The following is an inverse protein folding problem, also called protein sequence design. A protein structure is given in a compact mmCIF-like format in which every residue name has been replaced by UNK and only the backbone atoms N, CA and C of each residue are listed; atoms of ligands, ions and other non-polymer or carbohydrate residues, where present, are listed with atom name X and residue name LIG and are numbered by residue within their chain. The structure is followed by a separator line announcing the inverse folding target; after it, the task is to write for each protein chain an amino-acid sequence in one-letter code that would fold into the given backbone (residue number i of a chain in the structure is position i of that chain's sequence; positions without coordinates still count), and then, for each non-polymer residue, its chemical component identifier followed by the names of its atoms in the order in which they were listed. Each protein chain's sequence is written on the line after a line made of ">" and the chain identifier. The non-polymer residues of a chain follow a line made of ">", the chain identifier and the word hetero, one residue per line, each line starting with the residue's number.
data_IF_555433633605
#
_entry.id   IF_555433633605
#
_cell.length_a   1.000
_cell.length_b   1.000
_cell.length_c   1.000
_cell.angle_alpha   90.00
_cell.angle_beta   90.00
_cell.angle_gamma   90.00
#
_symmetry.space_group_name_H-M   'P 1'
#
loop_
_entity.id
_entity.type
_entity.pdbx_description
1 polymer ?
#
# COMPACT_ATOMS: atom_id res chain seq x y z
N UNK A 1 2.22 -6.53 -30.21
CA UNK A 1 3.21 -6.15 -28.87
C UNK A 1 2.09 -4.87 -28.83
N UNK A 2 1.08 -4.60 -28.15
CA UNK A 2 0.61 -3.35 -28.05
C UNK A 2 1.37 -2.34 -27.44
N UNK A 3 2.06 -0.79 -28.07
CA UNK A 3 2.67 -0.15 -26.78
C UNK A 3 2.05 0.17 -25.49
N UNK A 4 2.85 0.15 -24.71
CA UNK A 4 2.61 0.35 -23.40
C UNK A 4 2.30 1.97 -23.32
N UNK A 5 0.94 2.44 -23.26
CA UNK A 5 0.22 3.76 -23.02
C UNK A 5 1.11 4.42 -21.86
N UNK A 6 1.38 5.89 -22.00
CA UNK A 6 2.16 6.78 -20.50
C UNK A 6 1.46 6.44 -19.95
N UNK A 7 1.68 6.01 -18.35
CA UNK A 7 1.51 6.38 -17.42
C UNK A 7 0.29 7.83 -16.93
N UNK A 8 -0.94 7.73 -16.61
CA UNK A 8 -1.82 8.59 -16.81
C UNK A 8 -2.21 8.48 -15.11
N UNK A 9 -2.13 7.40 -14.88
CA UNK A 9 -2.69 7.23 -13.21
C UNK A 9 -2.28 6.81 -12.64
N UNK A 10 -1.79 7.31 -11.04
CA UNK A 10 -1.31 6.42 -9.78
C UNK A 10 -2.31 6.01 -8.90
N UNK A 11 -2.28 4.87 -8.40
CA UNK A 11 -3.19 4.19 -7.31
C UNK A 11 -2.32 3.86 -6.40
N UNK A 12 -2.83 4.41 -5.13
CA UNK A 12 -1.86 3.88 -3.85
C UNK A 12 -2.69 2.73 -3.10
N UNK A 13 -2.03 1.98 -2.44
CA UNK A 13 -2.47 1.57 -1.11
C UNK A 13 -2.03 2.18 0.32
N UNK A 14 -3.08 2.08 1.30
CA UNK A 14 -2.85 3.02 2.73
C UNK A 14 -2.00 2.47 3.74
N UNK A 15 -2.29 1.21 4.25
CA UNK A 15 -1.95 0.70 4.61
C UNK A 15 -0.44 -0.15 4.56
N UNK A 16 0.45 0.70 5.65
CA UNK A 16 1.94 0.01 4.84
C UNK A 16 2.68 1.01 3.74
N UNK A 17 1.77 2.00 2.87
CA UNK A 17 2.19 2.62 2.01
C UNK A 17 1.90 4.05 2.41
N UNK A 18 0.71 5.38 2.22
CA UNK A 18 0.51 6.06 2.55
C UNK A 18 0.63 6.02 4.00
N UNK A 19 0.18 5.46 5.10
CA UNK A 19 0.33 5.47 6.22
C UNK A 19 0.53 4.45 7.23
N UNK A 20 1.58 4.30 8.59
CA UNK A 20 1.59 3.15 9.46
C UNK A 20 0.63 3.28 10.78
N UNK A 21 0.90 2.43 11.48
CA UNK A 21 -0.20 2.07 12.64
C UNK A 21 -1.05 0.80 12.60
N UNK A 22 -1.61 0.33 13.33
CA UNK A 22 -2.58 -0.76 13.66
C UNK A 22 -3.44 -0.27 14.70
N UNK A 23 -4.49 -1.12 14.61
CA UNK A 23 -5.85 -0.85 15.81
C UNK A 23 -4.72 -1.87 16.65
N UNK A 24 -5.49 -0.95 17.88
CA UNK A 24 -5.32 -1.73 19.35
C UNK A 24 -6.45 -2.55 19.84
N UNK A 25 -6.74 -3.81 19.24
CA UNK A 25 -7.96 -4.58 19.35
C UNK A 25 -7.89 -4.72 20.79
N UNK A 26 -7.32 -4.77 21.76
CA UNK A 26 -7.56 -4.80 22.93
C UNK A 26 -8.28 -3.74 24.08
N UNK A 27 -7.71 -2.58 23.38
CA UNK A 27 -8.56 -1.42 23.99
C UNK A 27 -10.19 -1.26 23.08
N UNK A 28 -10.38 -1.57 21.86
CA UNK A 28 -11.04 -1.59 21.51
C UNK A 28 -12.07 -2.45 22.11
N UNK A 29 -11.82 -3.93 22.35
CA UNK A 29 -12.50 -4.88 22.95
C UNK A 29 -12.95 -4.13 24.65
N UNK A 30 -12.05 -3.96 25.51
CA UNK A 30 -12.27 -3.23 26.64
C UNK A 30 -13.69 -2.08 26.20
N UNK A 31 -13.26 -1.33 25.31
CA UNK A 31 -14.29 0.00 25.35
C UNK A 31 -15.40 -0.66 24.84
N UNK A 32 -15.94 -1.26 23.63
CA UNK A 32 -17.05 -2.35 23.56
C UNK A 32 -17.96 -3.37 24.82
N UNK A 33 -17.31 -3.76 25.66
CA UNK A 33 -17.62 -4.04 26.61
C UNK A 33 -18.36 -3.01 27.71
N UNK A 34 -17.50 -2.33 27.71
CA UNK A 34 -17.77 -1.05 28.85
C UNK A 34 -19.42 -0.53 27.94
N UNK A 35 -19.70 -0.36 26.77
CA UNK A 35 -20.77 0.06 25.80
C UNK A 35 -22.01 -0.97 26.29
N UNK A 36 -21.48 -2.21 26.11
CA UNK A 36 -22.48 -3.06 26.42
C UNK A 36 -22.86 -3.58 27.86
N UNK A 37 -21.82 -3.04 28.81
CA UNK A 37 -22.43 -3.04 29.97
C UNK A 37 -23.12 -1.99 30.52
N UNK A 38 -22.80 -0.67 30.05
CA UNK A 38 -23.77 0.52 29.84
C UNK A 38 -25.62 0.60 29.70
N UNK A 39 -25.61 -0.52 28.72
CA UNK A 39 -26.89 -0.79 28.08
C UNK A 39 -27.82 -2.73 28.93
N UNK A 40 -27.10 -2.25 29.25
CA UNK A 40 -27.66 -3.60 30.59
C UNK A 40 -27.13 -5.30 30.08
N UNK A 41 -26.16 -4.99 28.87
CA UNK A 41 -25.61 -6.32 28.69
C UNK A 41 -24.60 -7.11 29.76
N UNK A 42 -24.83 -8.32 30.48
CA UNK A 42 -23.57 -9.07 30.98
C UNK A 42 -22.15 -9.80 30.15
N UNK A 43 -21.48 -8.68 29.07
CA UNK A 43 -20.82 -9.72 28.23
C UNK A 43 -19.43 -9.66 29.32
N UNK A 44 -19.05 -11.15 29.14
CA UNK A 44 -17.47 -11.01 30.03
C UNK A 44 -16.75 -10.98 29.02
N UNK A 45 -15.30 -10.76 28.82
CA UNK A 45 -14.10 -11.06 28.18
C UNK A 45 -14.00 -12.09 27.56
N UNK A 46 -14.29 -13.55 28.03
CA UNK A 46 -14.29 -14.76 27.34
C UNK A 46 -14.82 -14.94 26.15
N UNK A 47 -16.48 -14.82 26.54
CA UNK A 47 -17.57 -14.27 25.41
C UNK A 47 -17.78 -13.45 24.07
N UNK A 48 -16.83 -12.37 24.60
CA UNK A 48 -16.55 -11.22 23.40
C UNK A 48 -15.37 -12.21 22.27
N UNK A 49 -14.36 -12.70 23.38
CA UNK A 49 -13.22 -13.19 22.21
C UNK A 49 -13.76 -14.67 21.54
N UNK A 50 -14.46 -15.16 22.04
CA UNK A 50 -15.07 -16.27 21.37
C UNK A 50 -15.98 -15.69 20.13
N UNK A 51 -17.14 -15.21 20.68
CA UNK A 51 -17.92 -13.90 19.14
C UNK A 51 -16.87 -13.34 18.17
N UNK A 52 -15.86 -12.79 18.78
CA UNK A 52 -14.82 -12.32 17.40
C UNK A 52 -14.12 -13.64 16.95
N UNK A 53 -13.67 -14.66 17.70
CA UNK A 53 -13.42 -15.69 16.98
C UNK A 53 -14.22 -16.14 15.34
N UNK A 54 -16.06 -16.52 16.21
CA UNK A 54 -16.38 -16.77 15.27
C UNK A 54 -16.36 -15.99 14.17
N UNK A 55 -16.54 -14.61 13.95
CA UNK A 55 -16.87 -13.61 13.16
C UNK A 55 -15.56 -13.46 12.58
N UNK A 56 -14.21 -13.60 13.05
CA UNK A 56 -12.98 -13.45 12.13
C UNK A 56 -12.69 -14.78 11.34
N UNK A 57 -13.86 -15.97 11.81
CA UNK A 57 -13.43 -17.87 11.26
C UNK A 57 -14.44 -16.85 10.02
N UNK A 58 -15.44 -16.52 10.04
CA UNK A 58 -16.20 -15.93 8.78
C UNK A 58 -15.72 -14.83 7.78
N UNK A 59 -15.52 -14.50 8.54
CA UNK A 59 -14.38 -13.05 7.45
C UNK A 59 -13.36 -13.50 7.02
N UNK A 60 -12.22 -15.02 7.38
CA UNK A 60 -11.43 -15.45 6.88
C UNK A 60 -11.84 -16.39 5.68
N UNK A 61 -13.07 -17.04 5.99
CA UNK A 61 -13.88 -17.56 4.42
C UNK A 61 -13.47 -17.03 3.51
N UNK A 62 -14.52 -15.81 3.98
CA UNK A 62 -14.88 -14.62 2.94
C UNK A 62 -12.97 -14.31 1.81
N UNK A 63 -12.31 -14.05 2.80
CA UNK A 63 -11.15 -14.01 1.89
C UNK A 63 -10.79 -14.67 1.16
N UNK A 64 -11.24 -16.08 1.38
CA UNK A 64 -10.11 -17.09 0.52
C UNK A 64 -10.33 -16.52 -0.84
N UNK A 65 -12.17 -16.30 -1.13
CA UNK A 65 -12.43 -16.04 -2.24
C UNK A 65 -12.45 -14.46 -2.38
N UNK A 66 -11.52 -13.90 -1.56
CA UNK A 66 -10.98 -12.28 -2.21
C UNK A 66 -12.13 -11.49 -1.93
N UNK A 67 -12.96 -12.12 -1.49
CA UNK A 67 -14.45 -11.28 -0.88
C UNK A 67 -14.36 -10.27 0.74
N UNK A 68 -14.56 -9.32 0.98
CA UNK A 68 -14.86 -8.82 2.16
C UNK A 68 -15.92 -8.42 3.18
N UNK A 69 -15.76 -8.35 3.74
CA UNK A 69 -16.67 -7.65 4.94
C UNK A 69 -16.90 -6.34 5.39
N UNK A 70 -17.87 -5.58 5.43
CA UNK A 70 -18.12 -4.45 6.06
C UNK A 70 -17.60 -4.56 7.39
N UNK A 71 -17.28 -3.50 8.14
CA UNK A 71 -17.17 -3.20 9.88
C UNK A 71 -18.64 -3.89 10.22
N UNK A 72 -19.58 -2.79 9.47
CA UNK A 72 -20.99 -3.30 9.98
C UNK A 72 -21.41 -5.01 10.36
N UNK A 73 -21.22 -5.55 9.10
CA UNK A 73 -21.66 -6.94 8.77
C UNK A 73 -20.66 -7.89 10.03
N UNK A 74 -19.11 -7.17 10.12
CA UNK A 74 -18.44 -7.98 11.10
C UNK A 74 -18.62 -8.11 12.28
N UNK A 75 -18.97 -6.74 13.02
CA UNK A 75 -20.03 -6.14 14.18
C UNK A 75 -21.36 -6.95 14.51
N UNK A 76 -21.93 -7.20 13.55
CA UNK A 76 -23.21 -7.74 13.82
C UNK A 76 -23.15 -9.04 13.52
N UNK A 77 -22.24 -9.74 13.50
CA UNK A 77 -21.95 -11.73 13.92
C UNK A 77 -21.47 -11.55 15.12
N UNK A 78 -20.75 -10.21 15.90
CA UNK A 78 -20.34 -10.22 17.31
C UNK A 78 -21.28 -10.06 17.61
N UNK A 79 -22.38 -9.37 18.09
CA UNK A 79 -23.30 -8.99 18.53
C UNK A 79 -24.44 -10.39 18.63
N UNK A 80 -24.77 -10.74 17.63
CA UNK A 80 -25.60 -12.05 17.20
C UNK A 80 -25.02 -12.98 17.86
N UNK A 81 -24.39 -13.61 18.13
CA UNK A 81 -22.68 -14.63 18.72
C UNK A 81 -23.26 -14.06 19.99
N UNK A 82 -23.26 -13.09 21.18
CA UNK A 82 -23.85 -12.57 22.65
C UNK A 82 -25.08 -12.90 22.17
N UNK A 83 -26.10 -13.06 21.51
CA UNK A 83 -27.43 -13.07 21.98
C UNK A 83 -27.99 -11.41 22.30
N UNK A 84 -27.02 -10.19 21.70
CA UNK A 84 -27.53 -9.20 21.45
C UNK A 84 -27.78 -8.62 20.26
N UNK A 85 -28.90 -8.05 19.96
CA UNK A 85 -29.55 -7.25 18.53
C UNK A 85 -28.85 -6.26 17.88
N UNK A 86 -28.14 -6.06 16.46
CA UNK A 86 -27.36 -5.61 16.16
C UNK A 86 -28.00 -4.95 15.68
N UNK A 87 -28.54 -3.49 16.23
CA UNK A 87 -28.61 -2.24 16.33
C UNK A 87 -27.96 -0.93 15.28
N UNK A 88 -28.63 -0.06 14.68
CA UNK A 88 -27.75 0.66 14.37
C UNK A 88 -26.94 1.65 14.40
N UNK A 89 -27.63 1.78 15.95
CA UNK A 89 -26.86 3.42 16.77
C UNK A 89 -25.80 2.79 17.28
N UNK A 90 -26.02 1.15 17.62
CA UNK A 90 -24.99 0.78 18.92
C UNK A 90 -23.48 -0.13 17.73
N UNK A 91 -23.75 -0.52 16.14
CA UNK A 91 -23.01 -0.60 15.45
C UNK A 91 -22.12 0.56 14.97
N UNK A 92 -22.88 1.81 15.10
CA UNK A 92 -21.77 3.25 14.37
C UNK A 92 -21.18 3.32 15.77
N UNK A 93 -21.55 3.58 17.13
CA UNK A 93 -20.74 3.70 18.36
C UNK A 93 -19.59 2.69 18.12
N UNK A 94 -19.87 1.39 18.36
CA UNK A 94 -18.55 0.43 18.07
C UNK A 94 -17.68 0.70 16.91
N UNK A 95 -18.34 1.18 15.87
CA UNK A 95 -17.20 1.75 14.20
C UNK A 95 -16.21 2.76 15.16
N UNK A 96 -17.40 3.71 15.67
CA UNK A 96 -16.41 5.03 16.72
C UNK A 96 -15.26 5.09 17.32
N UNK A 97 -15.91 3.93 18.52
CA UNK A 97 -14.66 3.13 19.13
C UNK A 97 -13.46 2.47 18.68
N UNK A 98 -13.97 1.75 17.40
CA UNK A 98 -12.44 1.20 16.56
C UNK A 98 -12.05 2.19 15.93
N UNK A 99 -12.61 3.38 15.53
CA UNK A 99 -11.58 4.25 15.01
C UNK A 99 -10.81 5.21 16.01
N UNK A 100 -11.39 5.40 17.21
CA UNK A 100 -10.32 5.91 18.22
C UNK A 100 -9.39 4.79 18.99
N UNK A 101 -9.18 3.42 18.80
CA UNK A 101 -8.33 2.62 18.78
C UNK A 101 -7.39 2.38 17.94
N UNK A 102 -7.61 3.37 16.72
CA UNK A 102 -6.36 3.11 15.19
C UNK A 102 -5.55 4.09 15.62
N UNK A 103 -4.31 3.84 16.48
CA UNK A 103 -3.58 5.48 15.90
C UNK A 103 -2.54 5.37 14.59
N UNK A 104 -3.52 5.86 13.63
CA UNK A 104 -3.22 5.94 12.46
C UNK A 104 -2.09 7.38 12.34
N UNK A 105 -0.63 7.19 11.64
CA UNK A 105 0.36 8.23 11.04
C UNK A 105 0.40 8.13 9.69
N UNK A 106 0.81 9.18 8.98
CA UNK A 106 0.96 9.73 7.97
C UNK A 106 2.56 8.90 7.81
N UNK A 107 2.60 8.43 6.51
CA UNK A 107 4.27 7.55 6.82
C UNK A 107 5.24 8.92 6.02
N UNK A 108 6.45 9.16 6.13
CA UNK A 108 7.01 9.92 5.91
C UNK A 108 7.58 10.40 4.64
N UNK A 109 6.88 11.43 4.27
CA UNK A 109 6.89 11.96 2.66
C UNK A 109 5.58 11.65 1.99
N UNK A 110 4.46 11.04 2.37
CA UNK A 110 3.63 10.51 1.73
C UNK A 110 2.96 11.96 1.29
N UNK A 111 2.39 13.11 1.76
CA UNK A 111 1.73 14.35 1.49
C UNK A 111 2.33 15.10 0.25
N UNK A 112 3.81 14.75 0.75
CA UNK A 112 4.69 15.63 -0.26
C UNK A 112 4.22 14.92 -1.89
N UNK A 113 4.73 13.41 -1.72
CA UNK A 113 4.21 12.36 -3.01
C UNK A 113 3.30 12.66 -3.51
N UNK A 114 2.03 13.04 -3.04
CA UNK A 114 0.81 13.12 -3.20
C UNK A 114 0.71 14.34 -3.97
N UNK A 115 1.08 15.33 -3.53
CA UNK A 115 0.92 16.76 -3.87
C UNK A 115 1.92 17.04 -5.18
N UNK A 116 2.86 16.28 -5.57
CA UNK A 116 3.95 16.00 -6.30
C UNK A 116 3.28 15.46 -7.78
N UNK A 117 2.65 14.26 -7.22
CA UNK A 117 1.96 13.32 -8.49
C UNK A 117 0.85 13.99 -8.81
N UNK A 118 -0.34 14.62 -7.87
CA UNK A 118 -1.27 15.00 -8.10
C UNK A 118 -1.57 15.94 -9.45
N UNK A 119 -0.38 17.14 -9.85
CA UNK A 119 -1.02 18.02 -10.51
C UNK A 119 -0.28 17.40 -12.43
N UNK A 120 0.02 15.72 -11.74
CA UNK A 120 1.16 15.41 -13.15
C UNK A 120 0.22 14.12 -13.68
N UNK A 121 -0.72 13.86 -12.59
CA UNK A 121 -1.49 11.83 -12.59
C UNK A 121 -3.40 12.02 -12.07
N UNK A 122 -4.01 11.72 -12.95
CA UNK A 122 -4.88 11.14 -11.91
C UNK A 122 -4.98 9.93 -10.57
N UNK A 123 -4.90 10.63 -9.65
CA UNK A 123 -4.43 10.06 -8.28
C UNK A 123 -5.95 8.98 -7.58
N UNK A 124 -5.67 7.76 -7.61
CA UNK A 124 -6.97 6.83 -6.37
C UNK A 124 -6.22 5.85 -5.62
N UNK A 125 -7.23 5.42 -4.61
CA UNK A 125 -6.68 4.75 -3.41
C UNK A 125 -7.16 3.35 -3.66
N UNK A 126 -6.63 2.40 -2.99
CA UNK A 126 -7.08 0.94 -3.10
C UNK A 126 -6.48 0.54 -1.89
N UNK A 127 -7.70 0.06 -0.97
CA UNK A 127 -7.19 -0.58 0.24
C UNK A 127 -7.83 -1.81 1.41
N UNK A 128 -7.35 -2.35 1.44
CA UNK A 128 -7.99 -3.20 2.11
C UNK A 128 -8.62 -3.09 3.44
N UNK A 129 -9.75 -2.82 3.74
CA UNK A 129 -9.94 -3.06 5.33
C UNK A 129 -11.23 -3.14 5.28
N UNK A 130 -11.96 -3.67 6.50
CA UNK A 130 -13.48 -4.31 6.52
C UNK A 130 -14.02 -2.31 7.39
N UNK A 131 -13.50 -1.74 7.69
CA UNK A 131 -14.19 -0.39 7.78
C UNK A 131 -13.54 0.84 7.43
N UNK A 132 -14.49 2.07 6.99
CA UNK A 132 -14.04 2.97 6.66
C UNK A 132 -12.64 3.91 6.44
N UNK A 133 -11.89 3.43 7.82
CA UNK A 133 -10.64 3.84 8.64
C UNK A 133 -9.85 4.62 7.22
N UNK A 134 -9.66 4.04 6.32
CA UNK A 134 -8.62 4.37 5.34
C UNK A 134 -9.07 5.80 4.84
N UNK A 135 -10.46 5.93 3.86
CA UNK A 135 -10.77 7.05 3.87
C UNK A 135 -11.00 8.15 4.69
N UNK A 136 -11.41 7.96 5.89
CA UNK A 136 -11.49 9.26 7.05
C UNK A 136 -10.22 9.16 7.28
N UNK A 137 -9.06 8.68 7.59
CA UNK A 137 -7.79 9.17 7.93
C UNK A 137 -7.31 10.33 6.54
N UNK A 138 -7.96 9.63 5.58
CA UNK A 138 -7.05 10.65 4.38
C UNK A 138 -8.02 12.03 4.23
N UNK A 139 -8.80 11.94 4.77
CA UNK A 139 -10.14 12.86 4.68
C UNK A 139 -9.41 14.33 6.40
N UNK A 140 -9.24 13.70 7.28
CA UNK A 140 -8.67 13.95 8.54
C UNK A 140 -7.51 14.89 8.18
N UNK A 141 -6.43 14.33 7.34
CA UNK A 141 -5.32 14.68 7.16
C UNK A 141 -5.70 15.63 5.49
N UNK A 142 -6.91 16.17 5.08
CA UNK A 142 -7.38 16.59 3.66
C UNK A 142 -6.06 16.35 2.86
N UNK A 143 -5.97 14.75 2.58
CA UNK A 143 -5.20 14.35 1.52
C UNK A 143 -6.33 13.65 0.15
N UNK A 144 -7.28 13.34 0.88
CA UNK A 144 -8.66 13.13 0.12
C UNK A 144 -8.90 13.91 -1.14
N UNK A 145 -8.39 14.56 -1.10
CA UNK A 145 -8.88 15.64 -2.46
C UNK A 145 -8.23 15.89 -3.49
N UNK A 146 -6.94 15.23 -3.41
CA UNK A 146 -6.04 14.50 -4.04
C UNK A 146 -6.25 13.31 -4.97
N UNK A 147 -7.61 12.37 -4.49
CA UNK A 147 -7.69 11.61 -5.21
C UNK A 147 -9.04 11.31 -5.35
N UNK A 148 -8.83 11.55 -7.08
CA UNK A 148 -10.63 11.28 -7.99
C UNK A 148 -11.16 9.72 -7.35
N UNK A 149 -10.54 9.07 -6.70
CA UNK A 149 -11.25 7.76 -6.18
C UNK A 149 -10.28 7.20 -5.34
N UNK A 150 -11.46 6.59 -3.71
CA UNK A 150 -10.85 6.60 -2.79
C UNK A 150 -11.59 4.94 -2.49
N UNK A 151 -11.28 3.54 -3.17
CA UNK A 151 -11.96 2.67 -2.66
C UNK A 151 -11.62 1.92 -1.69
N UNK A 152 -12.62 1.23 -0.69
CA UNK A 152 -12.40 0.54 0.53
C UNK A 152 -12.77 -0.74 0.52
N UNK A 153 -12.00 -1.73 0.59
CA UNK A 153 -12.83 -3.14 0.17
C UNK A 153 -13.67 -3.50 0.82
N UNK A 154 -14.07 -3.28 2.05
CA UNK A 154 -15.54 -3.17 3.13
C UNK A 154 -16.29 -2.26 2.65
N UNK A 155 -16.01 -1.32 1.74
CA UNK A 155 -17.70 -0.93 1.23
C UNK A 155 -18.22 -1.59 -0.41
N UNK A 156 -16.68 -2.03 -0.94
CA UNK A 156 -16.57 -2.66 -2.22
C UNK A 156 -17.31 -3.96 -2.34
N UNK A 157 -16.63 -5.06 -1.48
CA UNK A 157 -17.10 -5.96 -1.41
C UNK A 157 -16.24 -7.10 -1.91
N UNK A 158 -15.31 -6.73 -2.54
CA UNK A 158 -14.08 -7.18 -3.01
C UNK A 158 -12.67 -6.45 -2.30
N UNK A 159 -12.20 -7.60 -1.96
CA UNK A 159 -10.49 -7.54 -1.81
C UNK A 159 -9.73 -7.30 -2.54
N UNK A 160 -8.40 -6.52 -2.54
CA UNK A 160 -7.13 -6.81 -3.74
C UNK A 160 -6.61 -8.56 -3.02
N UNK A 161 -6.56 -9.16 -4.05
CA UNK A 161 -5.60 -8.94 -5.37
C UNK A 161 -7.41 -9.23 -6.30
N UNK A 162 -8.75 -9.19 -5.71
CA UNK A 162 -9.74 -9.51 -6.72
C UNK A 162 -9.51 -8.54 -7.89
N UNK A 163 -10.19 -8.93 -9.02
CA UNK A 163 -9.97 -7.64 -10.10
C UNK A 163 -11.13 -6.52 -10.23
N UNK A 164 -12.06 -6.94 -9.57
CA UNK A 164 -12.92 -6.05 -9.41
C UNK A 164 -12.83 -4.39 -8.80
N UNK A 165 -11.93 -4.34 -7.69
CA UNK A 165 -11.70 -3.67 -7.13
C UNK A 165 -10.73 -2.46 -7.74
N UNK A 166 -9.49 -3.17 -8.84
CA UNK A 166 -8.72 -2.41 -9.85
C UNK A 166 -9.58 -1.70 -10.93
N UNK A 167 -10.08 -2.70 -11.36
CA UNK A 167 -11.14 -2.46 -12.91
C UNK A 167 -11.93 -1.38 -12.22
N UNK A 168 -13.06 -1.47 -10.89
CA UNK A 168 -13.58 -0.26 -10.65
C UNK A 168 -12.64 1.30 -10.43
N UNK A 169 -11.81 1.05 -10.14
CA UNK A 169 -10.83 2.23 -9.35
C UNK A 169 -10.61 2.84 -11.23
N UNK A 170 -10.23 2.01 -12.07
CA UNK A 170 -9.73 2.30 -13.65
C UNK A 170 -10.76 3.25 -14.35
N UNK A 171 -11.69 2.47 -13.90
CA UNK A 171 -13.42 3.14 -14.58
C UNK A 171 -13.44 4.32 -13.99
N UNK A 172 -13.64 4.59 -12.93
CA UNK A 172 -13.71 5.68 -12.10
C UNK A 172 -12.33 6.66 -12.26
N UNK A 173 -11.45 6.49 -12.39
CA UNK A 173 -10.37 7.53 -12.93
C UNK A 173 -10.07 7.59 -14.61
N UNK A 174 -10.99 6.72 -15.22
CA UNK A 174 -11.13 6.95 -16.86
C UNK A 174 -10.08 7.04 -17.73
N UNK A 175 -9.14 5.91 -17.10
CA UNK A 175 -7.96 5.20 -17.68
C UNK A 175 -7.74 4.25 -18.16
N UNK A 176 -7.17 3.23 -18.96
CA UNK A 176 -7.02 1.77 -19.73
C UNK A 176 -6.05 1.38 -17.98
N UNK A 177 -5.65 -0.11 -18.07
CA UNK A 177 -5.30 -0.49 -16.99
C UNK A 177 -3.75 -0.33 -17.26
N UNK A 178 -3.42 -0.52 -18.60
CA UNK A 178 -2.04 -0.01 -19.60
C UNK A 178 -1.60 1.33 -18.59
N UNK A 179 -2.47 1.99 -19.08
CA UNK A 179 -1.82 3.37 -18.50
C UNK A 179 -1.70 3.89 -16.90
N UNK A 180 -2.07 2.82 -16.07
CA UNK A 180 -1.71 2.85 -14.81
C UNK A 180 -1.01 2.53 -14.11
N UNK A 181 -0.57 2.44 -12.79
CA UNK A 181 0.61 2.15 -12.05
C UNK A 181 0.22 1.56 -10.35
N UNK A 182 0.05 0.68 -9.92
CA UNK A 182 -0.39 0.52 -8.71
C UNK A 182 0.66 1.17 -7.83
N UNK A 183 0.68 1.60 -6.43
CA UNK A 183 1.97 1.36 -5.57
C UNK A 183 1.04 0.85 -3.96
N UNK A 184 2.28 -0.01 -3.83
CA UNK A 184 1.67 -1.07 -2.66
C UNK A 184 2.96 -1.80 -2.40
N UNK A 185 2.65 -2.25 -0.77
CA UNK A 185 3.66 -2.70 -0.23
C UNK A 185 3.68 -4.47 -0.02
N UNK A 186 2.92 -4.60 -0.48
CA UNK A 186 2.58 -6.50 -0.69
C UNK A 186 2.21 -7.11 -1.96
N UNK A 187 3.29 -7.21 -2.79
CA UNK A 187 3.51 -8.31 -3.41
C UNK A 187 2.34 -9.48 -3.85
N UNK A 188 1.79 -9.60 -2.77
CA UNK A 188 0.50 -11.08 -2.82
C UNK A 188 -0.75 -10.28 -3.11
N UNK A 189 -0.98 -9.19 -2.64
CA UNK A 189 -2.10 -8.32 -2.86
C UNK A 189 -2.78 -7.35 -3.70
N UNK A 190 -1.28 -6.42 -3.74
CA UNK A 190 -1.07 -5.43 -4.45
C UNK A 190 -0.62 -5.74 -5.77
N UNK A 191 0.61 -6.56 -5.62
CA UNK A 191 1.33 -7.21 -7.08
C UNK A 191 0.59 -7.76 -7.92
N UNK A 192 0.20 -8.83 -7.01
CA UNK A 192 -0.86 -9.91 -7.76
C UNK A 192 -2.27 -8.86 -8.32
N UNK A 193 -3.21 -8.39 -7.88
CA UNK A 193 -3.87 -7.65 -8.50
C UNK A 193 -3.50 -6.64 -9.65
N UNK A 194 -2.87 -6.22 -9.37
CA UNK A 194 -2.49 -4.71 -10.05
C UNK A 194 -1.97 -5.67 -11.57
N UNK A 195 -1.04 -6.30 -11.78
CA UNK A 195 -0.77 -6.89 -12.26
C UNK A 195 -1.70 -8.01 -13.61
N UNK A 196 -2.15 -8.84 -12.53
CA UNK A 196 -3.29 -9.80 -13.27
C UNK A 196 -4.68 -8.60 -13.57
N UNK A 197 -5.03 -7.18 -13.68
CA UNK A 197 -5.73 -6.90 -14.43
C UNK A 197 -5.06 -5.61 -15.87
N UNK A 198 -3.47 -5.92 -15.85
CA UNK A 198 -2.80 -5.54 -16.65
C UNK A 198 -2.28 -4.05 -16.40
N UNK A 199 -2.04 -3.61 -15.33
CA UNK A 199 -1.47 -2.27 -14.67
C UNK A 199 0.25 -2.79 -14.63
N UNK A 200 0.84 -1.54 -14.41
CA UNK A 200 1.84 -1.69 -13.55
C UNK A 200 2.23 -2.15 -12.06
N UNK A 201 2.74 -1.88 -11.64
CA UNK A 201 3.31 -2.14 -10.13
C UNK A 201 4.40 -1.55 -10.01
N UNK A 202 4.17 -0.81 -8.55
CA UNK A 202 5.50 -0.37 -8.22
C UNK A 202 5.65 -0.41 -6.55
N UNK A 203 6.69 -1.58 -6.47
CA UNK A 203 6.65 -2.03 -4.73
C UNK A 203 7.57 -1.35 -4.19
N UNK A 204 6.76 -0.54 -2.65
CA UNK A 204 7.46 0.10 -1.42
C UNK A 204 7.94 -1.34 -1.04
N UNK A 205 9.18 -1.07 -0.98
CA UNK A 205 10.09 -2.15 0.11
C UNK A 205 10.94 -1.53 0.04
N UNK A 206 11.60 -1.63 1.94
CA UNK A 206 13.02 -0.78 1.87
C UNK A 206 13.84 -2.28 1.78
N UNK A 207 13.65 -2.95 1.08
CA UNK A 207 14.64 -4.70 1.48
C UNK A 207 14.45 -4.65 -0.21
N UNK A 208 15.73 -5.36 -1.06
CA UNK A 208 15.19 -6.05 -2.44
C UNK A 208 14.51 -7.17 -1.64
N UNK A 209 13.87 -7.37 -2.16
CA UNK A 209 12.46 -8.57 -2.19
C UNK A 209 13.29 -9.89 -2.45
N UNK A 210 12.80 -10.65 -2.38
CA UNK A 210 13.46 -12.08 -2.64
C UNK A 210 12.90 -12.33 -4.13
N UNK A 211 13.46 -13.75 -4.81
CA UNK A 211 12.92 -14.68 -6.06
C UNK A 211 11.29 -14.20 -6.05
N UNK A 212 10.85 -13.98 -7.32
CA UNK A 212 9.23 -14.52 -7.47
C UNK A 212 8.74 -13.68 -7.11
N UNK A 213 8.63 -12.43 -6.86
CA UNK A 213 8.15 -11.41 -7.28
C UNK A 213 8.28 -10.61 -8.09
N UNK A 214 6.82 -10.33 -8.58
CA UNK A 214 7.15 -9.36 -10.13
C UNK A 214 7.16 -7.69 -9.93
N UNK A 215 7.56 -6.73 -10.16
CA UNK A 215 7.38 -5.38 -10.20
C UNK A 215 8.10 -4.88 -11.29
N UNK A 216 7.49 -3.48 -11.76
CA UNK A 216 8.33 -2.83 -12.74
C UNK A 216 9.45 -1.95 -11.96
N UNK A 217 9.00 -1.35 -10.76
CA UNK A 217 9.54 -0.80 -10.07
C UNK A 217 10.14 -1.44 -8.33
N UNK A 218 11.25 -1.37 -8.09
CA UNK A 218 11.06 -1.33 -6.85
C UNK A 218 12.19 -0.36 -6.03
N UNK A 219 11.17 0.00 -5.24
CA UNK A 219 11.68 1.68 -4.58
C UNK A 219 11.90 1.31 -2.92
N UNK A 220 12.66 1.77 -2.15
CA UNK A 220 12.92 1.86 -1.16
C UNK A 220 12.38 2.55 -0.02
N UNK A 221 11.77 4.29 -0.60
CA UNK A 221 11.16 4.91 0.23
C UNK A 221 9.97 5.32 -0.60
N UNK A 222 8.97 6.03 -0.04
CA UNK A 222 7.97 6.44 -0.83
C UNK A 222 8.51 7.85 -1.38
N UNK A 223 9.63 8.53 -1.17
CA UNK A 223 9.99 9.87 -1.61
C UNK A 223 10.53 9.35 -2.88
N UNK A 224 11.06 8.10 -3.07
CA UNK A 224 11.47 7.36 -5.07
C UNK A 224 10.66 7.01 -5.48
N UNK A 225 9.15 7.15 -5.21
CA UNK A 225 8.04 6.75 -6.01
C UNK A 225 8.15 7.58 -7.21
N UNK A 226 7.85 8.85 -7.14
CA UNK A 226 7.93 10.20 -8.52
C UNK A 226 8.83 9.25 -9.70
N UNK A 227 10.25 9.36 -8.98
CA UNK A 227 11.21 8.88 -10.29
C UNK A 227 10.96 7.67 -10.73
N UNK A 228 10.53 6.43 -10.08
CA UNK A 228 9.94 5.55 -10.77
C UNK A 228 8.75 5.49 -10.95
N UNK A 229 7.52 6.20 -11.37
CA UNK A 229 6.34 6.57 -11.97
C UNK A 229 6.83 7.32 -13.26
N UNK A 230 7.84 8.28 -13.19
CA UNK A 230 8.23 8.83 -14.33
C UNK A 230 9.17 8.16 -15.46
N UNK A 231 9.91 7.22 -14.48
CA UNK A 231 10.66 5.98 -15.67
C UNK A 231 9.56 5.48 -16.41
N UNK A 232 8.55 4.97 -15.74
CA UNK A 232 7.68 4.21 -16.52
C UNK A 232 6.38 5.14 -17.62
N UNK A 233 6.67 6.46 -17.22
CA UNK A 233 5.95 7.03 -18.27
C UNK A 233 7.12 7.78 -19.50
N UNK A 234 8.47 7.52 -19.45
CA UNK A 234 9.61 7.62 -20.54
C UNK A 234 8.82 6.74 -22.03
N UNK A 235 8.81 7.33 -23.06
CA UNK A 235 8.53 6.86 -24.51
C UNK A 235 9.66 5.97 -24.76
N UNK A 236 10.73 6.61 -24.18
CA UNK A 236 12.28 6.07 -24.41
C UNK A 236 12.67 5.31 -23.15
N UNK A 237 11.52 4.93 -22.12
CA UNK A 237 12.03 4.33 -20.86
C UNK A 237 11.96 3.20 -21.20
N UNK A 238 11.83 2.39 -21.87
CA UNK A 238 12.02 0.92 -22.46
C UNK A 238 13.57 0.85 -23.04
N UNK A 239 13.70 2.05 -24.33
CA UNK A 239 15.25 1.96 -24.65
C UNK A 239 16.01 2.20 -23.64
N UNK A 240 15.87 3.06 -22.50
CA UNK A 240 17.09 3.48 -21.72
C UNK A 240 16.92 2.72 -20.91
N UNK A 241 15.81 1.62 -20.01
CA UNK A 241 16.63 0.72 -19.23
C UNK A 241 17.06 -0.64 -20.14
N UNK A 242 17.00 -1.09 -21.48
CA UNK A 242 17.73 -1.65 -22.52
C UNK A 242 19.32 -0.97 -22.08
N UNK A 243 19.65 -0.06 -22.32
CA UNK A 243 20.95 0.36 -22.39
C UNK A 243 21.54 0.16 -21.38
N UNK A 244 20.88 0.50 -20.04
CA UNK A 244 21.32 0.77 -18.58
C UNK A 244 21.25 -0.67 -18.35
N UNK A 245 21.15 -2.24 -19.38
CA UNK A 245 21.01 -3.60 -18.82
C UNK A 245 19.59 -3.96 -17.65
N UNK A 246 18.98 -3.33 -17.66
CA UNK A 246 17.34 -3.84 -16.81
C UNK A 246 18.02 -4.64 -15.57
N UNK A 247 19.23 -3.98 -15.06
CA UNK A 247 19.67 -4.91 -13.65
C UNK A 247 20.16 -3.57 -12.47
N UNK A 248 20.21 -3.42 -11.06
CA UNK A 248 21.16 -2.84 -10.24
C UNK A 248 22.32 -2.92 -10.97
N UNK A 249 22.41 -1.59 -10.78
CA UNK A 249 24.45 -1.14 -11.39
C UNK A 249 25.40 -1.67 -10.39
N UNK A 250 24.81 -1.89 -9.27
CA UNK A 250 25.81 -2.41 -8.37
C UNK A 250 25.73 -3.99 -7.68
N UNK A 251 24.92 -4.37 -7.82
CA UNK A 251 25.04 -5.77 -7.59
C UNK A 251 24.01 -6.73 -8.77
N UNK A 252 23.68 -7.02 -10.17
CA UNK A 252 22.98 -6.86 -10.58
C UNK A 252 21.29 -7.57 -10.99
N UNK A 253 21.12 -7.35 -9.35
CA UNK A 253 19.66 -7.58 -8.76
C UNK A 253 18.98 -6.92 -9.92
N UNK A 254 17.78 -8.22 -10.07
CA UNK A 254 16.80 -7.77 -10.89
C UNK A 254 15.93 -6.64 -10.61
N UNK A 255 15.37 -6.55 -9.56
CA UNK A 255 15.00 -5.87 -8.56
C UNK A 255 15.32 -4.63 -8.34
N UNK A 256 15.01 -2.88 -9.23
CA UNK A 256 15.73 -2.17 -9.22
C UNK A 256 14.51 -1.15 -9.76
N UNK A 257 15.17 0.14 -9.30
CA UNK A 257 14.49 1.67 -9.75
C UNK A 257 15.40 2.38 -10.36
N UNK A 258 14.96 3.92 -11.10
CA UNK A 258 16.05 4.73 -11.78
C UNK A 258 15.95 5.77 -10.90
N UNK A 259 17.29 5.70 -10.47
CA UNK A 259 17.83 6.98 -9.92
C UNK A 259 18.47 8.26 -10.88
N UNK A 260 19.25 9.16 -10.42
CA UNK A 260 19.93 10.16 -11.10
C UNK A 260 21.30 9.96 -10.07
N UNK A 261 22.29 10.42 -10.51
CA UNK A 261 23.50 10.20 -9.83
C UNK A 261 24.76 11.17 -10.56
N UNK A 262 24.93 12.18 -10.34
CA UNK A 262 25.32 12.92 -10.66
C UNK A 262 24.88 13.50 -12.24
N UNK A 263 23.88 13.86 -12.00
CA UNK A 263 22.62 13.80 -13.18
C UNK A 263 22.78 12.85 -14.30
N UNK A 264 23.21 11.38 -14.32
CA UNK A 264 23.56 10.52 -15.08
C UNK A 264 22.34 9.29 -14.64
N UNK A 265 21.60 8.94 -15.72
CA UNK A 265 20.59 7.80 -15.11
C UNK A 265 21.66 6.42 -14.37
N UNK A 266 20.95 5.89 -13.53
CA UNK A 266 21.38 4.54 -13.01
C UNK A 266 19.92 3.97 -12.26
N UNK A 267 20.50 2.75 -13.09
CA UNK A 267 19.19 1.43 -12.14
C UNK A 267 19.68 1.36 -10.36
N UNK A 268 19.31 1.08 -9.46
CA UNK A 268 19.72 0.51 -7.85
C UNK A 268 18.51 -0.53 -7.67
N UNK A 269 18.86 -1.37 -6.79
CA UNK A 269 18.05 -1.83 -6.01
C UNK A 269 17.67 -1.29 -4.69
N UNK A 270 17.12 -1.71 -4.20
CA UNK A 270 16.70 -1.01 -2.47
C UNK A 270 17.74 -1.14 -1.46
N UNK A 271 18.61 -1.92 -1.44
CA UNK A 271 19.86 -2.34 -0.64
C UNK A 271 21.00 -1.33 -1.17
N UNK A 272 21.53 -1.45 -2.55
CA UNK A 272 22.37 -0.51 -2.76
C UNK A 272 21.54 0.67 -3.29
N UNK A 273 20.61 1.50 -3.50
CA UNK A 273 20.27 2.67 -3.29
C UNK A 273 20.52 3.53 -2.06
N UNK A 274 20.00 2.63 -0.58
CA UNK A 274 19.68 3.18 0.56
C UNK A 274 21.43 2.74 1.01
N UNK A 275 22.26 2.43 0.45
CA UNK A 275 23.76 2.07 0.79
C UNK A 275 24.11 3.79 0.29
N UNK A 276 23.85 4.39 -0.81
CA UNK A 276 24.75 5.16 -1.18
C UNK A 276 24.23 6.76 -0.44
N UNK A 277 22.83 6.70 0.53
CA UNK A 277 22.37 7.77 1.26
C UNK A 277 22.88 7.54 2.14
N UNK A 278 23.30 6.88 2.73
CA UNK A 278 24.05 6.51 4.05
C UNK A 278 25.78 6.97 3.92
N UNK A 279 26.25 8.13 3.12
CA UNK A 279 27.23 8.57 2.49
C UNK A 279 27.84 9.13 4.36
N UNK A 280 28.13 8.97 5.00
CA UNK A 280 28.50 8.42 6.14
C UNK A 280 28.96 7.31 7.08
N UNK A 281 28.44 6.36 6.03
CA UNK A 281 28.40 4.80 6.95
C UNK A 281 29.63 4.36 5.04
N UNK A 282 30.80 3.46 5.58
CA UNK A 282 31.68 2.77 4.92
C UNK A 282 30.68 1.53 4.18
N UNK A 283 30.87 1.41 2.70
CA UNK A 283 30.18 0.79 2.17
C UNK A 283 30.04 -0.81 2.85
N UNK A 284 29.17 -1.73 3.45
CA UNK A 284 29.34 -2.91 3.57
C UNK A 284 29.66 -3.96 2.94
N UNK A 285 31.13 -4.50 3.20
CA UNK A 285 31.89 -5.49 2.41
C UNK A 285 30.72 -6.81 1.37
N UNK A 286 30.53 -6.37 0.40
CA UNK A 286 30.05 -7.31 -0.90
C UNK A 286 31.31 -6.92 -2.31
N UNK A 287 31.95 -8.24 -2.12
CA UNK A 287 33.47 -8.80 -2.50
C UNK A 287 33.61 -8.55 -3.53
N UNK A 288 32.83 -8.09 -4.87
CA UNK A 288 33.27 -7.82 -5.97
C UNK A 288 33.29 -6.06 -6.94
N UNK A 289 33.41 -5.49 -5.80
CA UNK A 289 32.79 -4.07 -6.48
C UNK A 289 33.87 -2.59 -6.14
N UNK A 290 34.75 -2.95 -5.04
CA UNK A 290 35.77 -2.60 -4.21
C UNK A 290 36.63 -1.38 -5.48
N UNK A 291 36.96 -2.28 -6.82
CA UNK A 291 37.56 -1.37 -7.74
C UNK A 291 36.69 -0.38 -8.49
N UNK A 292 34.85 -0.32 -8.76
CA UNK A 292 33.96 0.46 -9.26
C UNK A 292 33.57 1.84 -8.25
N UNK A 293 33.57 1.29 -6.94
CA UNK A 293 33.58 2.28 -6.05
C UNK A 293 34.90 3.18 -5.69
N UNK A 294 36.10 2.39 -5.98
CA UNK A 294 37.49 3.42 -6.40
C UNK A 294 37.50 4.63 -7.23
N UNK A 295 36.65 4.27 -8.45
CA UNK A 295 36.68 5.07 -9.84
C UNK A 295 35.72 6.19 -9.42
N UNK A 296 34.59 6.09 -9.14
CA UNK A 296 33.61 7.20 -8.83
C UNK A 296 33.59 7.61 -7.35
N UNK A 297 34.63 7.32 -6.95
CA UNK A 297 34.69 7.90 -5.37
C UNK A 297 35.83 8.84 -5.00
N UNK A 298 36.15 9.93 -5.81
CA UNK A 298 37.20 11.08 -5.05
C UNK A 298 36.60 12.14 -5.46
N UNK A 299 36.22 12.58 -3.91
CA UNK A 299 35.75 13.81 -3.80
C UNK A 299 37.10 14.56 -4.55
N UNK A 300 36.44 15.43 -5.14
CA UNK A 300 37.27 16.60 -5.74
C UNK A 300 37.79 17.80 -4.24
N UNK A 301 38.74 17.49 -4.07
CA UNK A 301 39.41 18.54 -3.66
C UNK A 301 39.82 19.55 -3.98
#
# INVERSE_FOLDING_TARGET
>A
MEAQGRIRAVTFDVGGTLAEGRPDHGLYARRVLRLLASRGFAVGREEWEEATGRALSELRSRREEHREMSFREFSSLQLSSLGVEPDPLLLEEMLSLYLLSFPRRLKRGARRVVEELFPLYRLGVLSNSMSPAPRLFLQERGLDRYFGVILVSGEVGYRKPHPEIFLRALRELGVSPAEAVHVGDRPDTDGAGAKGVGMSFILLSPRTPGGGVEAQAVVPSLSDVPGAVEMLSLPEGEELLDSLGRRCFLCSSPHFSLYRLEDRPVLLCPDCRRSLHRASAKPRKHGKYRAVYQRAWRPHR
#
